data_IF_998535630112
#
_entry.id   IF_998535630112
#
_cell.length_a   1.000
_cell.length_b   1.000
_cell.length_c   1.000
_cell.angle_alpha   90.00
_cell.angle_beta   90.00
_cell.angle_gamma   90.00
#
_symmetry.space_group_name_H-M   'P 1'
#
loop_
_entity.id
_entity.type
_entity.pdbx_description
1 polymer ?
#
# COMPACT_ATOMS: atom_id res chain seq x y z
N UNK A 1 25.80 -23.10 3.33
CA UNK A 1 26.27 -23.74 4.80
C UNK A 1 24.94 -23.48 5.65
N UNK A 2 23.80 -23.79 5.34
CA UNK A 2 22.50 -24.08 5.82
C UNK A 2 22.82 -24.26 7.47
N UNK A 3 22.69 -23.35 8.29
CA UNK A 3 22.85 -24.06 9.59
C UNK A 3 21.30 -24.96 10.28
N UNK A 4 22.18 -26.10 11.08
CA UNK A 4 20.84 -27.21 11.23
C UNK A 4 19.56 -26.56 12.35
N UNK A 5 19.51 -25.45 12.57
CA UNK A 5 18.75 -24.94 13.67
C UNK A 5 17.48 -24.45 12.88
N UNK A 6 16.72 -24.88 11.80
CA UNK A 6 15.51 -24.43 11.54
C UNK A 6 14.12 -25.26 11.74
N UNK A 7 14.86 -27.00 11.66
CA UNK A 7 14.19 -27.97 11.62
C UNK A 7 13.44 -27.95 13.64
N UNK A 8 13.41 -26.68 14.27
CA UNK A 8 12.47 -26.78 15.54
C UNK A 8 11.49 -25.63 15.39
N UNK A 9 10.27 -25.74 15.44
CA UNK A 9 9.67 -23.84 15.69
C UNK A 9 10.36 -23.64 16.60
N UNK A 10 10.65 -21.66 16.48
CA UNK A 10 10.95 -21.05 17.33
C UNK A 10 9.79 -19.95 18.03
N UNK A 11 9.84 -19.46 18.74
CA UNK A 11 8.51 -18.86 19.82
C UNK A 11 8.63 -17.66 19.20
N UNK A 12 7.38 -17.25 18.71
CA UNK A 12 7.76 -16.01 17.66
C UNK A 12 6.74 -15.07 19.09
N UNK A 13 7.32 -13.69 19.22
CA UNK A 13 6.83 -12.74 20.07
C UNK A 13 6.44 -11.55 19.39
N UNK A 14 5.52 -10.76 19.90
CA UNK A 14 5.18 -9.67 18.88
C UNK A 14 6.00 -8.37 19.26
N UNK A 15 6.60 -8.24 20.50
CA UNK A 15 7.03 -7.10 21.30
C UNK A 15 8.34 -7.37 21.97
N UNK A 16 9.41 -6.62 22.15
CA UNK A 16 9.78 -6.93 23.22
C UNK A 16 9.43 -6.17 24.79
N UNK A 17 8.78 -5.48 24.59
CA UNK A 17 7.66 -5.27 25.95
C UNK A 17 6.89 -6.56 26.38
N UNK A 18 6.32 -7.46 25.55
CA UNK A 18 5.37 -8.19 26.31
C UNK A 18 6.75 -9.42 26.39
N UNK A 19 7.73 -9.93 26.49
CA UNK A 19 9.07 -10.47 26.55
C UNK A 19 9.07 -9.51 28.22
N UNK A 20 9.77 -8.54 28.27
CA UNK A 20 9.67 -7.98 29.69
C UNK A 20 9.03 -7.90 30.86
N UNK A 21 7.33 -8.15 30.35
CA UNK A 21 6.07 -8.06 30.99
C UNK A 21 5.73 -9.62 31.58
N UNK A 22 6.41 -10.87 30.46
CA UNK A 22 5.93 -12.16 30.84
C UNK A 22 7.41 -12.05 31.73
N UNK A 23 8.51 -11.59 31.66
CA UNK A 23 9.78 -11.61 32.74
C UNK A 23 9.13 -11.43 34.10
N UNK A 24 8.85 -10.41 34.27
CA UNK A 24 8.28 -9.50 35.41
C UNK A 24 7.21 -10.28 36.36
N UNK A 25 6.41 -10.63 35.50
CA UNK A 25 5.26 -11.83 36.23
C UNK A 25 6.08 -12.81 36.73
N UNK A 26 7.12 -13.46 35.67
CA UNK A 26 7.32 -15.27 36.44
C UNK A 26 8.42 -14.29 37.36
N UNK A 27 8.90 -13.01 37.68
CA UNK A 27 10.47 -12.97 38.58
C UNK A 27 9.05 -12.39 39.74
N UNK A 28 7.84 -11.87 39.68
CA UNK A 28 6.63 -11.64 40.68
C UNK A 28 6.08 -12.71 41.01
N UNK A 29 5.71 -13.70 40.30
CA UNK A 29 5.03 -14.85 41.05
C UNK A 29 6.08 -15.86 41.73
N UNK A 30 7.25 -16.15 41.29
CA UNK A 30 8.38 -16.79 42.13
C UNK A 30 8.88 -15.99 43.15
N UNK A 31 8.51 -14.79 43.19
CA UNK A 31 9.23 -13.81 44.88
C UNK A 31 7.73 -14.24 45.43
N UNK A 32 6.24 -14.67 45.01
CA UNK A 32 5.19 -14.13 45.61
C UNK A 32 5.31 -15.84 46.43
N UNK A 33 5.59 -16.52 45.45
CA UNK A 33 5.82 -18.40 46.28
C UNK A 33 7.03 -18.32 47.16
N UNK A 34 7.85 -17.76 46.65
CA UNK A 34 9.33 -17.93 48.15
C UNK A 34 8.85 -17.32 49.35
N UNK A 35 8.08 -16.01 49.23
CA UNK A 35 7.09 -15.27 50.48
C UNK A 35 6.81 -16.59 51.49
N UNK A 36 5.69 -17.06 50.47
CA UNK A 36 4.82 -18.05 51.53
C UNK A 36 5.59 -19.20 52.15
N UNK A 37 6.58 -20.02 51.34
CA UNK A 37 7.30 -20.92 51.46
C UNK A 37 8.11 -20.29 52.97
N UNK A 38 8.83 -19.57 52.70
CA UNK A 38 9.38 -18.69 53.88
C UNK A 38 8.56 -18.95 55.08
N UNK A 39 7.54 -18.05 54.93
CA UNK A 39 6.56 -17.98 55.91
C UNK A 39 5.96 -19.40 56.55
N UNK A 40 6.40 -20.41 55.93
CA UNK A 40 6.22 -21.91 56.40
C UNK A 40 6.91 -22.86 57.13
N UNK A 41 8.21 -22.06 56.81
CA UNK A 41 9.95 -22.39 56.92
C UNK A 41 10.46 -21.84 57.81
N UNK A 42 10.57 -22.60 59.32
CA UNK A 42 11.22 -21.75 60.89
C UNK A 42 12.25 -21.25 60.89
N UNK A 43 13.46 -21.91 60.49
CA UNK A 43 15.08 -21.32 60.58
C UNK A 43 15.12 -19.88 59.65
N UNK A 44 16.01 -19.24 60.46
CA UNK A 44 16.43 -17.76 59.24
C UNK A 44 17.50 -17.95 58.11
N UNK A 45 16.83 -19.06 57.64
CA UNK A 45 17.06 -18.69 55.54
C UNK A 45 17.04 -17.19 55.59
N UNK A 46 18.76 -16.85 55.10
CA UNK A 46 19.17 -15.89 54.53
C UNK A 46 18.14 -15.72 53.41
N UNK A 47 16.74 -14.55 53.42
CA UNK A 47 15.98 -14.33 52.56
C UNK A 47 16.54 -13.87 51.24
N UNK A 48 17.57 -12.77 51.65
CA UNK A 48 18.34 -12.12 50.62
C UNK A 48 19.63 -12.95 49.79
N UNK A 49 19.99 -14.28 50.26
CA UNK A 49 20.78 -15.20 49.54
C UNK A 49 20.01 -15.91 49.03
N UNK A 50 18.39 -16.31 49.18
CA UNK A 50 17.89 -17.45 48.43
C UNK A 50 17.26 -16.70 47.03
N UNK A 51 16.75 -15.25 47.74
CA UNK A 51 16.43 -14.46 46.70
C UNK A 51 17.06 -13.89 45.18
N UNK A 52 18.57 -13.84 45.56
CA UNK A 52 20.11 -14.31 44.92
C UNK A 52 20.29 -14.72 43.96
N UNK A 53 20.14 -16.51 44.58
CA UNK A 53 20.60 -16.90 43.76
C UNK A 53 19.23 -17.43 42.83
N UNK A 54 17.96 -17.38 43.16
CA UNK A 54 16.73 -17.26 42.13
C UNK A 54 16.22 -16.31 41.26
N UNK A 55 17.15 -15.59 41.56
CA UNK A 55 17.15 -13.98 40.30
C UNK A 55 18.42 -14.75 39.25
N UNK A 56 19.76 -15.22 39.85
CA UNK A 56 20.87 -15.38 38.81
C UNK A 56 19.62 -17.06 38.40
N UNK A 57 19.27 -17.58 39.12
CA UNK A 57 18.55 -19.01 38.29
C UNK A 57 18.02 -18.30 37.12
N UNK A 58 16.87 -17.67 37.19
CA UNK A 58 15.94 -17.12 36.39
C UNK A 58 16.88 -16.48 35.11
N UNK A 59 17.45 -15.64 35.54
CA UNK A 59 18.36 -14.98 34.17
C UNK A 59 19.17 -16.16 33.67
N UNK A 60 19.57 -17.15 34.04
CA UNK A 60 20.30 -18.77 33.57
C UNK A 60 19.25 -19.51 32.72
N UNK A 61 17.94 -19.22 32.99
CA UNK A 61 16.57 -19.77 32.59
C UNK A 61 16.20 -18.99 31.33
N UNK A 62 16.28 -17.51 31.36
CA UNK A 62 16.45 -16.58 30.15
C UNK A 62 17.11 -16.89 28.97
N UNK A 63 18.67 -17.17 29.64
CA UNK A 63 19.74 -17.02 28.70
C UNK A 63 19.48 -18.12 27.62
N UNK A 64 19.01 -19.74 28.72
CA UNK A 64 18.92 -20.67 27.96
C UNK A 64 17.63 -20.40 26.95
N UNK A 65 16.87 -19.67 27.12
CA UNK A 65 15.33 -19.56 25.99
C UNK A 65 15.79 -18.65 25.20
N UNK A 66 16.45 -17.28 25.06
CA UNK A 66 17.12 -16.51 24.50
C UNK A 66 17.22 -17.19 22.87
N UNK A 67 17.87 -18.53 22.27
CA UNK A 67 17.75 -19.24 21.02
C UNK A 67 16.96 -19.14 20.31
N UNK A 68 16.23 -18.90 20.92
CA UNK A 68 14.72 -20.41 20.68
C UNK A 68 13.31 -19.60 20.46
N UNK A 69 13.72 -17.85 20.66
CA UNK A 69 13.30 -16.11 20.80
C UNK A 69 13.49 -15.74 19.63
N UNK A 70 11.79 -15.84 18.53
CA UNK A 70 11.87 -14.54 17.75
C UNK A 70 11.25 -13.58 17.95
N UNK A 71 11.35 -12.23 17.64
CA UNK A 71 10.58 -10.79 17.89
C UNK A 71 10.59 -10.34 16.66
N UNK A 72 9.44 -10.53 15.97
CA UNK A 72 8.77 -9.23 15.06
C UNK A 72 9.76 -10.30 13.81
N UNK A 73 10.00 -11.69 13.67
CA UNK A 73 10.48 -11.63 12.24
C UNK A 73 12.12 -11.97 12.96
N UNK A 74 12.41 -11.49 13.58
CA UNK A 74 14.21 -11.41 13.98
C UNK A 74 15.11 -12.48 14.85
N UNK A 75 15.77 -12.98 14.85
CA UNK A 75 16.62 -13.55 16.04
C UNK A 75 16.47 -12.51 17.27
N UNK A 76 16.66 -13.02 18.16
CA UNK A 76 16.49 -12.52 20.01
C UNK A 76 18.30 -12.39 20.01
N UNK A 77 19.13 -13.41 19.44
CA UNK A 77 20.48 -13.25 19.21
C UNK A 77 21.48 -12.44 18.46
N UNK A 78 20.46 -11.81 17.97
CA UNK A 78 21.24 -10.74 16.53
C UNK A 78 20.73 -9.21 17.00
N UNK A 79 20.28 -9.01 18.18
CA UNK A 79 19.77 -8.08 18.58
C UNK A 79 19.94 -7.97 19.82
N UNK A 80 21.37 -7.71 20.41
CA UNK A 80 21.89 -7.83 22.06
C UNK A 80 21.21 -6.47 22.80
N UNK A 81 20.63 -6.74 23.54
CA UNK A 81 20.00 -6.28 24.78
C UNK A 81 20.58 -5.06 25.02
N UNK A 82 21.66 -4.75 25.13
CA UNK A 82 22.88 -3.93 25.56
C UNK A 82 23.08 -3.06 24.35
N UNK A 83 22.71 -3.15 23.37
CA UNK A 83 22.70 -1.72 21.71
C UNK A 83 21.43 -1.23 22.16
N UNK A 84 20.31 -1.85 22.69
CA UNK A 84 18.92 -1.11 22.92
C UNK A 84 18.75 0.24 23.61
N UNK A 85 19.83 0.79 24.22
CA UNK A 85 20.20 2.03 24.82
C UNK A 85 19.94 3.35 23.94
N UNK A 86 20.32 2.73 22.67
CA UNK A 86 21.27 3.22 21.34
C UNK A 86 20.26 2.96 20.37
N UNK A 87 18.94 3.36 20.01
CA UNK A 87 18.45 3.80 18.68
C UNK A 87 19.45 3.76 17.56
N UNK A 88 20.01 2.95 16.88
CA UNK A 88 21.08 2.91 16.16
C UNK A 88 20.56 4.35 15.09
N UNK A 89 21.07 5.34 15.06
CA UNK A 89 20.67 6.44 13.93
C UNK A 89 20.21 6.00 12.03
N UNK A 90 19.62 5.38 11.71
CA UNK A 90 19.01 5.11 10.52
C UNK A 90 19.26 6.49 9.97
N UNK A 91 20.12 6.73 8.75
CA UNK A 91 20.24 7.52 7.75
C UNK A 91 19.60 7.67 6.86
N UNK A 92 18.80 6.43 6.49
CA UNK A 92 17.96 6.35 5.25
C UNK A 92 16.57 6.44 5.61
N UNK A 93 16.20 6.05 6.67
CA UNK A 93 14.95 6.99 7.08
C UNK A 93 14.93 8.32 7.12
N UNK A 94 15.91 9.02 7.75
CA UNK A 94 16.08 10.48 7.83
C UNK A 94 16.23 11.17 6.73
N UNK A 95 17.10 10.20 5.42
CA UNK A 95 16.80 10.96 4.64
C UNK A 95 15.50 10.53 3.38
N UNK A 96 14.59 10.04 3.71
CA UNK A 96 13.66 9.58 3.11
C UNK A 96 12.43 10.71 4.09
N UNK A 97 12.02 11.07 5.56
CA UNK A 97 11.81 11.98 6.15
C UNK A 97 12.13 13.68 4.77
N UNK A 98 13.18 13.73 4.89
CA UNK A 98 13.62 15.16 3.98
C UNK A 98 12.86 14.78 2.57
N UNK A 99 12.99 13.63 2.02
CA UNK A 99 12.49 13.42 0.52
C UNK A 99 10.82 13.87 0.77
N UNK A 100 10.62 12.82 2.11
CA UNK A 100 8.36 13.41 1.70
C UNK A 100 8.30 15.00 2.06
N UNK A 101 9.45 15.45 3.14
CA UNK A 101 9.01 17.02 3.25
C UNK A 101 9.31 17.72 2.13
N UNK A 102 10.32 17.68 0.91
CA UNK A 102 10.22 18.31 0.08
C UNK A 102 9.19 18.10 -0.72
N UNK A 103 8.58 16.83 -1.02
CA UNK A 103 7.36 16.24 -1.70
C UNK A 103 6.20 17.10 -1.50
N UNK A 104 6.05 17.34 0.08
CA UNK A 104 4.74 17.81 0.91
C UNK A 104 5.03 19.15 0.38
N UNK A 105 6.11 20.27 0.27
CA UNK A 105 6.32 21.68 0.00
C UNK A 105 5.86 22.14 -1.51
N UNK A 106 6.59 20.39 -2.40
CA UNK A 106 6.24 20.62 -3.53
C UNK A 106 4.34 20.61 -4.12
N UNK A 107 3.79 19.91 -3.44
CA UNK A 107 2.15 19.74 -3.70
C UNK A 107 1.55 20.76 -2.81
N UNK A 108 2.12 21.40 -2.04
CA UNK A 108 1.06 22.20 -1.41
C UNK A 108 1.63 23.54 -2.12
N UNK A 109 2.67 23.61 -2.86
CA UNK A 109 2.46 24.91 -3.59
C UNK A 109 2.20 24.62 -5.58
N UNK A 110 1.80 23.30 -5.95
CA UNK A 110 1.19 23.06 -6.70
C UNK A 110 -0.04 23.19 -6.74
N UNK A 111 -1.00 23.09 -5.46
CA UNK A 111 -1.84 22.86 -4.97
C UNK A 111 -2.46 24.42 -4.73
N UNK A 112 -1.52 25.27 -4.42
CA UNK A 112 -2.02 26.55 -4.15
C UNK A 112 -1.75 27.20 -5.83
N UNK A 113 -0.98 27.04 -6.21
CA UNK A 113 -1.33 27.54 -7.87
C UNK A 113 -2.31 26.71 -8.15
N UNK A 114 -2.61 25.79 -8.34
CA UNK A 114 -3.86 25.08 -9.04
C UNK A 114 -5.12 26.12 -8.54
N UNK A 115 -5.25 25.97 -6.85
CA UNK A 115 -6.54 27.11 -6.60
C UNK A 115 -6.59 28.58 -6.97
N UNK A 116 -5.17 28.70 -7.66
CA UNK A 116 -5.18 30.18 -8.08
C UNK A 116 -5.72 30.25 -9.57
N UNK A 117 -5.28 29.40 -10.86
CA UNK A 117 -5.35 29.71 -12.24
C UNK A 117 -6.39 29.11 -11.85
N UNK A 118 -6.75 27.49 -12.03
CA UNK A 118 -7.99 26.92 -12.56
C UNK A 118 -9.35 27.30 -12.36
N UNK A 119 -9.81 28.00 -11.34
CA UNK A 119 -11.18 27.99 -11.30
C UNK A 119 -11.40 29.58 -12.34
N UNK A 120 -9.93 30.56 -12.48
CA UNK A 120 -10.53 31.29 -13.75
C UNK A 120 -10.24 30.52 -15.33
N UNK A 121 -9.64 29.99 -15.58
CA UNK A 121 -9.19 29.01 -16.71
C UNK A 121 -10.93 28.42 -17.44
N UNK A 122 -11.63 27.71 -15.89
CA UNK A 122 -12.55 26.87 -15.90
C UNK A 122 -13.33 27.70 -16.43
N UNK A 123 -13.68 29.25 -16.07
CA UNK A 123 -14.78 29.71 -15.91
C UNK A 123 -14.55 30.60 -17.52
N UNK A 124 -13.58 30.68 -17.83
CA UNK A 124 -13.25 31.44 -19.26
C UNK A 124 -13.48 30.29 -20.35
N UNK A 125 -13.72 29.20 -20.39
CA UNK A 125 -13.86 27.89 -21.08
C UNK A 125 -15.87 27.74 -20.94
N UNK A 126 -16.20 27.73 -20.11
CA UNK A 126 -17.22 27.91 -19.70
C UNK A 126 -17.89 28.76 -20.40
N UNK A 127 -17.88 29.87 -20.31
CA UNK A 127 -18.34 31.46 -21.50
C UNK A 127 -17.97 30.88 -22.63
N UNK A 128 -17.08 30.89 -23.05
CA UNK A 128 -16.68 30.66 -24.47
C UNK A 128 -17.64 29.07 -24.71
N UNK A 129 -17.92 28.33 -24.10
CA UNK A 129 -18.87 27.25 -24.75
C UNK A 129 -20.33 27.95 -24.43
N UNK A 130 -20.74 28.52 -23.66
CA UNK A 130 -21.74 29.20 -23.71
C UNK A 130 -21.96 30.56 -24.59
N UNK A 131 -20.50 30.90 -25.29
CA UNK A 131 -20.99 31.79 -26.31
C UNK A 131 -21.25 31.57 -27.55
N UNK A 132 -20.27 30.17 -27.94
CA UNK A 132 -20.37 29.45 -29.15
C UNK A 132 -22.06 29.00 -29.23
N UNK A 133 -22.93 28.18 -28.33
CA UNK A 133 -24.66 27.92 -27.90
C UNK A 133 -25.24 29.12 -28.15
N UNK A 134 -25.19 30.10 -28.07
CA UNK A 134 -25.67 31.19 -27.98
C UNK A 134 -25.66 31.62 -29.28
N UNK A 135 -24.56 32.19 -29.99
CA UNK A 135 -24.53 32.38 -31.23
C UNK A 135 -25.13 31.46 -32.30
N UNK A 136 -24.95 29.81 -32.06
CA UNK A 136 -25.75 28.78 -32.91
C UNK A 136 -26.83 29.06 -32.80
N UNK A 137 -27.97 29.13 -31.38
CA UNK A 137 -29.10 29.27 -31.61
C UNK A 137 -29.68 30.91 -32.06
N UNK A 138 -28.82 31.73 -32.06
CA UNK A 138 -28.93 33.07 -33.28
C UNK A 138 -29.09 32.96 -34.53
N UNK A 139 -28.55 31.74 -35.32
CA UNK A 139 -28.31 31.64 -36.85
C UNK A 139 -29.52 31.00 -36.54
N UNK A 140 -30.11 29.43 -35.50
CA UNK A 140 -30.81 29.07 -36.55
C UNK A 140 -32.24 29.67 -35.97
N UNK A 141 -31.93 30.69 -35.23
CA UNK A 141 -33.58 31.62 -35.06
C UNK A 141 -33.46 33.04 -36.01
N UNK A 142 -32.47 33.32 -37.31
CA UNK A 142 -32.59 34.14 -38.36
C UNK A 142 -32.89 32.93 -39.35
N UNK A 143 -32.56 31.73 -39.77
CA UNK A 143 -32.79 30.77 -41.01
C UNK A 143 -34.43 30.80 -40.64
N UNK A 144 -35.07 30.56 -39.64
CA UNK A 144 -36.49 30.06 -38.77
C UNK A 144 -37.70 31.16 -40.00
N UNK A 145 -37.30 32.35 -39.95
CA UNK A 145 -37.86 33.15 -40.61
C UNK A 145 -37.86 33.42 -42.43
N UNK A 146 -37.02 32.43 -43.42
CA UNK A 146 -36.57 32.29 -44.37
C UNK A 146 -37.14 31.03 -45.57
N UNK A 147 -37.10 30.23 -44.63
CA UNK A 147 -37.90 28.72 -45.08
C UNK A 147 -39.32 28.14 -45.15
N UNK A 148 -40.04 28.85 -46.17
CA UNK A 148 -40.70 28.37 -47.14
C UNK A 148 -40.60 26.60 -47.08
N UNK A 149 -41.12 25.63 -47.03
CA UNK A 149 -41.25 24.22 -47.35
C UNK A 149 -40.46 24.03 -48.37
N UNK A 150 -39.48 24.16 -47.85
CA UNK A 150 -38.56 22.89 -49.08
C UNK A 150 -38.07 21.28 -48.48
N UNK A 151 -38.41 20.21 -49.74
CA UNK A 151 -38.74 19.20 -49.79
C UNK A 151 -36.84 18.39 -49.74
N UNK A 152 -35.90 19.36 -49.53
CA UNK A 152 -34.74 18.62 -49.52
C UNK A 152 -34.24 18.45 -47.56
N UNK A 153 -35.40 18.72 -46.57
CA UNK A 153 -34.96 18.07 -45.70
C UNK A 153 -35.85 16.60 -45.34
N UNK A 154 -36.63 16.08 -46.01
CA UNK A 154 -36.16 14.30 -46.37
C UNK A 154 -35.50 13.82 -46.89
N UNK A 155 -34.76 13.94 -47.91
CA UNK A 155 -33.95 13.54 -48.15
C UNK A 155 -32.34 13.87 -47.45
N UNK A 156 -32.18 14.54 -46.89
CA UNK A 156 -30.95 14.92 -45.66
C UNK A 156 -30.92 13.66 -44.50
N UNK A 157 -31.93 13.47 -44.17
CA UNK A 157 -33.22 12.65 -42.87
C UNK A 157 -32.25 11.42 -43.14
N UNK A 158 -32.85 11.12 -44.12
CA UNK A 158 -32.62 9.47 -45.17
C UNK A 158 -31.38 9.08 -44.93
N UNK A 159 -30.04 10.05 -45.53
CA UNK A 159 -28.88 10.03 -45.42
C UNK A 159 -28.50 10.11 -44.54
N UNK A 160 -28.84 10.63 -43.42
CA UNK A 160 -28.19 10.21 -41.67
C UNK A 160 -29.07 9.03 -41.63
N UNK A 161 -29.91 8.70 -41.53
CA UNK A 161 -30.46 7.05 -40.79
C UNK A 161 -29.67 6.31 -41.44
N UNK A 162 -29.13 6.51 -43.11
CA UNK A 162 -28.22 5.63 -43.74
C UNK A 162 -27.02 5.03 -43.02
N UNK A 163 -26.45 6.28 -42.92
CA UNK A 163 -24.94 6.69 -42.22
C UNK A 163 -24.62 5.99 -40.84
N UNK A 164 -25.86 6.09 -39.47
CA UNK A 164 -26.33 5.90 -38.69
C UNK A 164 -26.31 3.95 -38.82
N UNK A 165 -26.58 3.34 -39.78
CA UNK A 165 -27.47 2.14 -39.79
C UNK A 165 -25.68 1.51 -40.22
N UNK A 166 -25.14 2.22 -41.39
CA UNK A 166 -23.59 1.64 -41.15
C UNK A 166 -22.84 1.91 -40.48
N UNK A 167 -22.65 3.44 -39.11
CA UNK A 167 -21.70 3.39 -38.43
C UNK A 167 -21.71 2.42 -37.43
N UNK A 168 -23.18 2.01 -37.36
CA UNK A 168 -24.14 0.62 -36.03
C UNK A 168 -23.28 -0.53 -36.60
N UNK A 169 -23.47 -1.20 -37.76
CA UNK A 169 -22.87 -2.28 -38.80
C UNK A 169 -21.81 -2.09 -38.44
N UNK A 170 -20.57 -0.80 -38.72
CA UNK A 170 -19.59 -1.41 -37.99
C UNK A 170 -18.80 -1.59 -36.85
N UNK A 171 -19.58 -1.14 -36.02
CA UNK A 171 -19.21 -1.06 -34.80
C UNK A 171 -19.34 -2.38 -34.49
N UNK A 172 -20.98 -3.41 -35.02
CA UNK A 172 -20.74 -4.72 -34.81
C UNK A 172 -19.69 -5.54 -35.38
N UNK A 173 -19.01 -5.30 -36.25
CA UNK A 173 -18.23 -6.04 -37.17
C UNK A 173 -16.90 -5.77 -36.07
N UNK A 174 -16.58 -4.21 -36.12
CA UNK A 174 -15.63 -4.22 -35.20
C UNK A 174 -15.37 -5.14 -33.64
N UNK A 175 -16.39 -4.95 -32.87
CA UNK A 175 -16.86 -6.17 -31.44
C UNK A 175 -16.59 -7.43 -31.99
N UNK A 176 -16.85 -7.84 -32.62
CA UNK A 176 -16.60 -9.35 -33.40
C UNK A 176 -15.36 -9.58 -33.97
N UNK A 177 -14.34 -8.97 -34.29
CA UNK A 177 -13.41 -8.73 -34.73
C UNK A 177 -11.67 -8.59 -33.86
N UNK A 178 -12.48 -7.69 -33.14
CA UNK A 178 -11.55 -7.48 -31.90
C UNK A 178 -10.93 -8.64 -30.75
N UNK A 179 -11.93 -9.59 -30.60
CA UNK A 179 -11.45 -10.81 -29.98
C UNK A 179 -10.14 -11.61 -30.50
N UNK A 180 -10.86 -11.94 -32.09
CA UNK A 180 -10.09 -12.64 -32.98
C UNK A 180 -8.68 -12.41 -33.05
N UNK A 181 -8.62 -10.82 -33.00
CA UNK A 181 -7.33 -9.99 -33.19
C UNK A 181 -6.39 -10.12 -32.40
N UNK A 182 -7.43 -9.94 -30.68
CA UNK A 182 -6.59 -10.11 -29.48
C UNK A 182 -5.85 -11.65 -29.60
N UNK A 183 -7.06 -12.76 -29.79
CA UNK A 183 -6.39 -13.75 -29.93
C UNK A 183 -5.46 -14.39 -30.52
N UNK A 184 -5.02 -13.62 -32.12
CA UNK A 184 -4.00 -13.55 -32.64
C UNK A 184 -2.26 -12.81 -32.33
N UNK A 185 -2.59 -11.91 -31.48
CA UNK A 185 -1.82 -11.21 -30.75
C UNK A 185 -1.04 -11.92 -29.58
N UNK A 186 -1.73 -12.36 -28.56
CA UNK A 186 -1.23 -13.15 -27.75
C UNK A 186 -0.19 -14.31 -28.37
N UNK A 187 -0.92 -15.18 -29.27
CA UNK A 187 -0.15 -16.21 -29.68
C UNK A 187 0.99 -15.93 -30.39
N UNK A 188 0.95 -14.79 -30.97
CA UNK A 188 1.80 -13.93 -31.67
C UNK A 188 3.35 -13.42 -30.45
N UNK A 189 2.57 -12.83 -29.05
CA UNK A 189 3.37 -12.90 -28.25
C UNK A 189 4.19 -13.93 -27.68
N UNK A 190 3.43 -15.36 -27.47
CA UNK A 190 4.40 -16.57 -26.88
C UNK A 190 4.95 -17.11 -27.85
N UNK A 191 4.60 -16.99 -29.51
CA UNK A 191 5.53 -17.66 -30.24
C UNK A 191 7.21 -16.50 -30.59
N UNK A 192 6.72 -15.48 -30.17
CA UNK A 192 8.25 -14.40 -30.65
C UNK A 192 8.93 -14.72 -29.15
N UNK A 193 7.84 -15.04 -28.22
CA UNK A 193 9.21 -15.68 -26.22
C UNK A 193 9.44 -16.75 -26.79
N UNK A 194 8.96 -17.50 -27.67
CA UNK A 194 9.73 -18.93 -27.70
C UNK A 194 10.61 -18.86 -28.98
N UNK A 195 10.98 -18.07 -29.94
CA UNK A 195 11.20 -17.93 -30.71
C UNK A 195 12.83 -17.53 -30.21
N UNK A 196 12.76 -16.21 -29.28
CA UNK A 196 13.78 -15.98 -28.10
C UNK A 196 14.09 -16.39 -27.01
N UNK A 197 13.73 -17.47 -26.79
CA UNK A 197 14.43 -18.55 -26.21
C UNK A 197 14.76 -19.63 -26.58
N UNK A 198 14.67 -20.01 -28.27
CA UNK A 198 15.70 -20.77 -28.83
C UNK A 198 16.90 -20.37 -29.27
N UNK A 199 16.64 -19.20 -29.41
CA UNK A 199 17.60 -18.13 -30.30
C UNK A 199 18.93 -17.77 -29.36
N UNK A 200 19.29 -17.95 -27.66
CA UNK A 200 20.15 -18.34 -26.49
C UNK A 200 20.36 -19.33 -26.52
#
# INVERSE_FOLDING_TARGET
MDSPREDHPRISIESYKDLRFIQNNIREAFNARLRTELESTKPPINEQLVSFRLNEYLESVFDIATPNLRINGRSYEDDSAEQEELEAFDEALDRHIWSLSDQMIKWDKELAELRRSKPGEIVDLLQKAYDKHAALANEEGQDADEEMADETQLDEAADIEQRFSQTTSLATQLLQVIPVQHERAERFRVASAEVKSIKT
#
